data_IF_426733764593
#
_entry.id   IF_426733764593
#
_cell.length_a   1.000
_cell.length_b   1.000
_cell.length_c   1.000
_cell.angle_alpha   90.00
_cell.angle_beta   90.00
_cell.angle_gamma   90.00
#
_symmetry.space_group_name_H-M   'P 1'
#
loop_
_entity.id
_entity.type
_entity.pdbx_description
1 polymer ?
#
# COMPACT_ATOMS: atom_id res chain seq x y z
N UNK A 1 3.17 -28.67 17.58
CA UNK A 1 1.64 -28.38 17.26
C UNK A 1 1.60 -29.56 16.04
N UNK A 2 0.68 -30.02 15.78
CA UNK A 2 -0.09 -30.98 14.87
C UNK A 2 -0.09 -30.33 13.52
N UNK A 3 0.61 -31.07 12.31
CA UNK A 3 0.52 -30.65 11.10
C UNK A 3 -1.10 -30.04 10.64
N UNK A 4 -1.79 -30.84 11.04
CA UNK A 4 -3.30 -30.02 10.30
C UNK A 4 -3.27 -28.86 11.22
N UNK A 5 -2.44 -28.54 12.43
CA UNK A 5 -3.00 -26.95 13.05
C UNK A 5 -1.86 -26.08 11.80
N UNK A 6 -0.93 -26.38 11.89
CA UNK A 6 -0.03 -25.91 10.86
C UNK A 6 -0.67 -25.33 9.52
N UNK A 7 -1.49 -26.37 8.92
CA UNK A 7 -2.16 -26.42 7.17
C UNK A 7 -3.40 -25.20 7.66
N UNK A 8 -3.69 -25.33 8.80
CA UNK A 8 -5.00 -24.40 8.76
C UNK A 8 -4.56 -23.11 9.26
N UNK A 9 -3.46 -22.56 9.97
CA UNK A 9 -3.11 -21.55 9.98
C UNK A 9 -2.56 -21.05 8.73
N UNK A 10 -1.72 -21.45 7.95
CA UNK A 10 -1.40 -21.15 6.60
C UNK A 10 -2.28 -20.98 5.77
N UNK A 11 -3.55 -21.88 5.56
CA UNK A 11 -4.51 -21.61 4.68
C UNK A 11 -5.15 -20.10 5.27
N UNK A 12 -4.97 -19.51 6.32
CA UNK A 12 -5.38 -18.50 6.76
C UNK A 12 -4.66 -17.34 6.43
N UNK A 13 -3.61 -17.16 6.21
CA UNK A 13 -2.41 -16.86 5.88
C UNK A 13 -2.56 -16.06 4.65
N UNK A 14 -2.69 -17.51 3.65
CA UNK A 14 -3.18 -17.42 2.15
C UNK A 14 -4.26 -16.76 1.70
N UNK A 15 -5.41 -16.87 2.38
CA UNK A 15 -6.29 -16.07 2.33
C UNK A 15 -6.56 -14.59 2.47
N UNK A 16 -5.61 -13.94 3.72
CA UNK A 16 -5.25 -12.59 3.99
C UNK A 16 -4.27 -11.97 2.81
N UNK A 17 -3.42 -12.96 2.24
CA UNK A 17 -2.83 -12.53 1.13
C UNK A 17 -3.65 -11.96 -0.11
N UNK A 18 -4.37 -13.02 -0.47
CA UNK A 18 -5.40 -12.82 -1.37
C UNK A 18 -6.07 -11.52 -1.47
N UNK A 19 -6.99 -11.47 -0.29
CA UNK A 19 -7.37 -10.23 -0.15
C UNK A 19 -6.59 -8.69 0.27
N UNK A 20 -4.70 -8.91 0.73
CA UNK A 20 -4.00 -7.87 0.24
C UNK A 20 -4.12 -7.51 -1.24
N UNK A 21 -3.73 -8.71 -2.27
CA UNK A 21 -3.52 -8.47 -3.66
C UNK A 21 -5.23 -7.77 -4.62
N UNK A 22 -6.27 -7.94 -3.52
CA UNK A 22 -7.69 -7.57 -4.67
C UNK A 22 -7.65 -5.99 -4.11
N UNK A 23 -7.04 -5.64 -2.79
CA UNK A 23 -6.74 -4.14 -2.20
C UNK A 23 -5.65 -3.41 -2.60
N UNK A 24 -4.51 -4.29 -3.41
CA UNK A 24 -3.56 -3.52 -4.08
C UNK A 24 -4.13 -3.32 -5.31
N UNK A 25 -4.80 -4.03 -6.31
CA UNK A 25 -5.31 -3.61 -7.36
C UNK A 25 -6.29 -2.74 -7.64
N UNK A 26 -6.96 -2.62 -6.30
CA UNK A 26 -8.21 -1.55 -6.53
C UNK A 26 -7.38 0.03 -6.03
N UNK A 27 -6.43 -0.35 -5.52
CA UNK A 27 -5.46 1.09 -4.91
C UNK A 27 -5.04 1.55 -6.33
N UNK A 28 -4.07 0.64 -6.90
CA UNK A 28 -3.99 0.98 -8.53
C UNK A 28 -4.65 1.83 -9.13
N UNK A 29 -6.28 0.70 -9.21
CA UNK A 29 -7.02 1.91 -10.69
C UNK A 29 -7.36 3.23 -9.99
N UNK A 30 -7.39 3.01 -8.80
CA UNK A 30 -7.14 4.98 -8.18
C UNK A 30 -6.21 5.61 -8.57
N UNK A 31 -4.68 5.00 -8.19
CA UNK A 31 -3.66 5.91 -8.56
C UNK A 31 -3.90 5.96 -10.29
N UNK A 32 -4.11 4.99 -11.21
CA UNK A 32 -4.45 5.81 -12.74
C UNK A 32 -5.55 6.53 -13.20
N UNK A 33 -6.31 6.46 -12.04
CA UNK A 33 -7.72 7.86 -12.16
C UNK A 33 -6.45 9.32 -12.14
N UNK A 34 -6.65 9.36 -10.60
CA UNK A 34 -5.69 10.25 -10.36
C UNK A 34 -4.50 11.15 -11.03
N UNK A 35 -3.55 10.11 -11.76
CA UNK A 35 -2.81 10.40 -12.83
C UNK A 35 -3.47 11.58 -13.82
N UNK A 36 -4.56 11.23 -14.42
CA UNK A 36 -4.81 12.14 -15.23
C UNK A 36 -5.35 13.72 -15.05
N UNK A 37 -5.45 13.67 -13.53
CA UNK A 37 -5.56 15.23 -13.04
C UNK A 37 -3.71 15.46 -12.55
N UNK A 38 -2.74 15.20 -12.90
CA UNK A 38 -1.58 15.40 -12.79
C UNK A 38 -0.96 16.09 -13.26
N UNK A 39 0.06 17.02 -13.50
CA UNK A 39 0.91 17.07 -14.44
C UNK A 39 2.95 17.25 -13.59
N UNK A 40 4.10 17.35 -14.55
CA UNK A 40 4.87 16.47 -14.07
C UNK A 40 5.70 17.17 -12.55
N UNK A 41 4.86 18.78 -12.55
CA UNK A 41 5.55 18.96 -10.85
C UNK A 41 4.86 18.42 -9.63
N UNK A 42 3.60 17.43 -10.02
CA UNK A 42 2.71 17.43 -9.43
C UNK A 42 2.70 16.08 -9.14
N UNK A 43 3.35 15.09 -9.71
CA UNK A 43 3.15 13.79 -9.09
C UNK A 43 3.92 13.44 -7.79
N UNK A 44 5.04 13.95 -7.66
CA UNK A 44 5.92 14.16 -6.23
C UNK A 44 5.08 15.00 -5.41
N UNK A 45 3.92 14.81 -4.50
CA UNK A 45 3.38 15.37 -3.99
C UNK A 45 3.74 15.05 -2.37
N UNK A 46 4.96 15.97 -1.72
CA UNK A 46 5.93 16.25 -0.49
C UNK A 46 4.52 16.58 0.91
N UNK A 47 3.86 17.03 0.52
CA UNK A 47 2.59 17.27 1.36
C UNK A 47 1.73 16.42 1.41
N UNK A 48 0.91 15.26 0.43
CA UNK A 48 0.57 14.14 0.11
C UNK A 48 1.39 12.85 0.83
N UNK A 49 2.37 12.84 0.57
CA UNK A 49 3.48 11.39 1.09
C UNK A 49 3.45 11.79 2.86
N UNK A 50 3.90 13.04 3.49
CA UNK A 50 3.44 13.05 4.79
C UNK A 50 2.70 12.77 5.08
N UNK A 51 1.26 13.20 5.05
CA UNK A 51 -0.15 13.14 5.64
C UNK A 51 -0.33 11.58 5.27
N UNK A 52 -0.09 10.86 4.48
CA UNK A 52 0.01 9.41 4.49
C UNK A 52 0.51 8.84 5.57
N UNK A 53 1.91 9.45 5.81
CA UNK A 53 3.26 8.73 6.93
C UNK A 53 2.09 8.80 8.29
N UNK A 54 1.19 9.85 8.64
CA UNK A 54 1.15 10.43 9.68
C UNK A 54 -0.13 9.45 9.90
N UNK A 55 -0.67 8.97 8.96
CA UNK A 55 -2.40 8.85 9.06
C UNK A 55 -2.09 6.84 9.10
N UNK A 56 -0.71 6.72 7.97
CA UNK A 56 -0.41 5.38 8.75
C UNK A 56 0.15 4.82 9.92
N UNK A 57 1.08 6.01 10.55
CA UNK A 57 1.51 6.18 11.94
C UNK A 57 0.57 5.46 13.57
N UNK A 58 -0.36 6.28 12.92
CA UNK A 58 -1.88 5.94 13.62
C UNK A 58 -2.59 4.86 13.56
N UNK A 59 -2.46 4.22 12.47
CA UNK A 59 -3.24 3.05 11.56
C UNK A 59 -2.39 1.73 12.65
N UNK A 60 -1.20 2.21 12.04
CA UNK A 60 -0.08 1.15 12.88
C UNK A 60 -0.56 0.94 14.28
N UNK A 61 -0.27 2.05 14.92
CA UNK A 61 -0.64 1.89 16.72
C UNK A 61 -1.76 1.49 16.96
N UNK A 62 -3.28 1.54 16.14
CA UNK A 62 -4.13 0.89 16.80
C UNK A 62 -4.63 -0.54 16.13
N UNK A 63 -3.59 -0.67 15.45
CA UNK A 63 -3.50 -2.56 15.19
C UNK A 63 -2.53 -3.42 15.69
N UNK A 64 -1.59 -2.25 16.43
CA UNK A 64 -0.49 -3.02 17.36
C UNK A 64 0.45 -3.73 16.76
N UNK A 65 0.90 -3.17 14.95
CA UNK A 65 1.98 -3.55 13.83
C UNK A 65 2.67 -2.49 14.18
N UNK A 66 3.80 -3.23 14.08
CA UNK A 66 5.18 -2.35 13.98
C UNK A 66 5.31 -1.23 13.02
N UNK A 67 5.45 0.01 13.36
CA UNK A 67 5.55 0.96 12.53
C UNK A 67 6.57 1.26 11.27
N UNK A 68 7.57 0.23 11.24
CA UNK A 68 8.94 -0.09 10.15
C UNK A 68 8.45 -0.83 9.50
N UNK A 69 7.42 -2.15 9.93
CA UNK A 69 7.24 -2.56 8.64
C UNK A 69 5.31 -1.81 7.69
N UNK A 70 4.68 -1.44 8.56
CA UNK A 70 3.97 -0.10 7.77
C UNK A 70 4.35 0.47 6.92
N UNK A 71 5.57 1.39 7.39
CA UNK A 71 6.24 2.37 6.68
C UNK A 71 6.89 1.52 5.57
N UNK A 72 7.69 0.87 5.79
CA UNK A 72 8.67 0.15 4.31
C UNK A 72 7.05 -0.30 3.56
N UNK A 73 6.33 -0.80 3.76
CA UNK A 73 5.29 -1.51 2.89
C UNK A 73 4.45 -0.37 2.05
N UNK A 74 4.31 1.01 2.81
CA UNK A 74 3.45 2.13 2.04
C UNK A 74 4.82 2.68 1.36
N UNK A 75 5.52 3.01 1.51
CA UNK A 75 6.87 3.62 0.94
C UNK A 75 6.88 3.09 -0.39
N UNK A 76 6.76 1.20 -0.75
CA UNK A 76 6.90 0.63 -1.73
C UNK A 76 6.03 0.87 -2.56
N UNK A 77 4.59 1.23 -1.82
CA UNK A 77 3.28 1.37 -2.74
C UNK A 77 3.57 2.53 -3.26
N UNK A 78 3.90 3.86 -2.45
CA UNK A 78 4.09 5.37 -2.78
C UNK A 78 4.92 5.58 -4.27
N UNK A 79 6.20 4.79 -3.67
CA UNK A 79 7.32 4.64 -5.25
C UNK A 79 6.85 3.76 -6.93
N UNK A 80 6.08 2.96 -6.46
CA UNK A 80 4.94 2.27 -7.65
C UNK A 80 4.42 2.95 -8.29
N UNK A 81 3.42 4.02 -7.56
CA UNK A 81 2.47 4.63 -7.68
C UNK A 81 3.15 6.05 -8.53
N UNK A 82 3.96 6.59 -7.88
CA UNK A 82 5.06 8.06 -8.39
C UNK A 82 5.94 7.12 -9.94
N UNK A 83 6.25 5.99 -9.87
CA UNK A 83 6.75 5.04 -11.46
C UNK A 83 6.05 5.18 -12.27
N UNK A 84 4.29 4.66 -11.85
CA UNK A 84 2.94 4.82 -12.88
C UNK A 84 2.99 5.87 -12.92
N UNK A 85 2.34 6.62 -12.29
CA UNK A 85 1.48 8.46 -12.64
C UNK A 85 2.68 9.09 -13.97
N UNK A 86 3.88 8.50 -13.46
CA UNK A 86 5.33 9.42 -14.65
C UNK A 86 5.02 8.76 -15.85
N UNK A 87 4.87 7.36 -15.94
CA UNK A 87 4.61 6.65 -17.18
C UNK A 87 3.54 7.52 -17.99
N UNK A 88 2.27 7.54 -17.35
CA UNK A 88 0.81 8.36 -17.67
C UNK A 88 1.16 9.82 -18.21
N UNK A 89 1.25 10.69 -17.15
CA UNK A 89 1.65 11.42 -17.43
C UNK A 89 2.88 12.22 -18.73
N UNK A 90 2.17 13.02 -19.58
CA UNK A 90 3.10 13.67 -20.84
C UNK A 90 3.60 15.06 -20.11
#
# INVERSE_FOLDING_TARGET
MSQRKILKIRSTIDNIDKQIIKLLGLRKKQVLKIAKYKNKRTIVDKKRINQIMKRIKAEAKKNKIDFILVKNFWSKLIQYSIKLEKKIVK
#
